data_IF_532052066373
#
_entry.id   IF_532052066373
#
_cell.length_a   1.000
_cell.length_b   1.000
_cell.length_c   1.000
_cell.angle_alpha   90.00
_cell.angle_beta   90.00
_cell.angle_gamma   90.00
#
_symmetry.space_group_name_H-M   'P 1'
#
loop_
_entity.id
_entity.type
_entity.pdbx_description
1 polymer ?
#
# COMPACT_ATOMS: atom_id res chain seq x y z
N UNK A 1 17.93 16.11 4.04
CA UNK A 1 17.00 15.20 5.29
C UNK A 1 16.24 13.67 5.10
N UNK A 2 17.00 13.00 5.72
CA UNK A 2 16.77 11.34 5.42
C UNK A 2 15.65 10.74 5.97
N UNK A 3 14.54 10.52 4.88
CA UNK A 3 13.55 10.80 4.70
C UNK A 3 13.30 8.97 5.70
N UNK A 4 12.19 8.50 6.48
CA UNK A 4 12.12 7.58 7.52
C UNK A 4 11.70 6.47 6.20
N UNK A 5 12.07 5.40 6.05
CA UNK A 5 12.26 4.47 5.48
C UNK A 5 10.68 3.58 5.02
N UNK A 6 9.78 3.67 5.87
CA UNK A 6 8.06 4.03 5.90
C UNK A 6 7.27 4.96 5.14
N UNK A 7 8.34 5.78 4.94
CA UNK A 7 7.45 6.99 4.51
C UNK A 7 8.08 7.01 2.63
N UNK A 8 9.04 6.55 3.04
CA UNK A 8 9.66 6.09 1.37
C UNK A 8 9.00 5.00 0.90
N UNK A 9 8.60 3.88 1.43
CA UNK A 9 7.86 2.64 1.50
C UNK A 9 6.55 3.17 0.90
N UNK A 10 5.77 3.90 1.70
CA UNK A 10 4.50 4.41 1.18
C UNK A 10 4.33 5.57 0.00
N UNK A 11 5.64 6.21 -0.48
CA UNK A 11 5.67 6.66 -1.51
C UNK A 11 5.25 6.28 -2.59
N UNK A 12 6.48 4.81 -2.29
CA UNK A 12 6.70 3.64 -3.47
C UNK A 12 5.44 3.03 -4.19
N UNK A 13 5.05 2.30 -3.01
CA UNK A 13 3.57 1.80 -3.27
C UNK A 13 2.50 2.96 -3.72
N UNK A 14 2.22 3.78 -3.41
CA UNK A 14 1.66 5.05 -4.07
C UNK A 14 1.76 5.34 -5.77
N UNK A 15 3.10 5.04 -5.93
CA UNK A 15 3.47 5.63 -7.44
C UNK A 15 3.35 4.12 -8.05
N UNK A 16 3.83 3.29 -7.52
CA UNK A 16 3.38 1.65 -8.34
C UNK A 16 1.86 1.70 -8.52
N UNK A 17 0.87 1.69 -7.59
CA UNK A 17 -0.73 1.51 -7.89
C UNK A 17 -1.35 2.71 -8.69
N UNK A 18 0.00 3.67 -8.93
CA UNK A 18 -0.83 5.35 -8.99
C UNK A 18 -2.02 5.84 -8.51
N UNK A 19 -2.48 5.92 -7.04
CA UNK A 19 -3.34 5.71 -5.91
C UNK A 19 -3.51 7.24 -5.69
N UNK A 20 -4.21 7.88 -5.50
CA UNK A 20 -4.59 9.04 -5.31
C UNK A 20 -4.06 9.54 -3.10
N UNK A 21 -4.43 10.02 -2.91
CA UNK A 21 -4.41 9.78 -1.02
C UNK A 21 -5.77 9.90 -0.79
N UNK A 22 -6.81 9.94 -1.38
CA UNK A 22 -7.59 8.94 -1.31
C UNK A 22 -7.71 7.57 -0.79
N UNK A 23 -7.10 6.90 -2.64
CA UNK A 23 -7.29 5.64 -2.43
C UNK A 23 -6.36 4.91 -1.47
N UNK A 24 -5.30 5.27 -1.19
CA UNK A 24 -4.20 5.18 0.02
C UNK A 24 -5.30 5.23 1.35
N UNK A 25 -5.96 5.90 1.14
CA UNK A 25 -6.42 5.93 2.75
C UNK A 25 -7.80 4.87 2.63
N UNK A 26 -7.95 4.77 1.71
CA UNK A 26 -9.34 3.68 2.00
C UNK A 26 -9.01 2.18 1.89
N UNK A 27 -7.41 2.01 1.53
CA UNK A 27 -7.13 0.53 1.40
C UNK A 27 -6.26 0.96 2.84
N UNK A 28 -6.07 1.67 3.39
CA UNK A 28 -5.15 1.70 4.78
C UNK A 28 -5.97 1.89 6.24
N UNK A 29 -7.40 2.68 5.62
CA UNK A 29 -8.31 2.43 6.71
C UNK A 29 -7.92 3.41 7.64
N UNK A 30 -7.35 4.86 7.05
CA UNK A 30 -7.33 6.49 7.38
C UNK A 30 -7.60 7.20 7.09
N UNK A 31 -7.55 7.87 7.46
CA UNK A 31 -8.76 9.34 6.98
C UNK A 31 -7.26 10.10 5.58
N UNK A 32 -8.10 10.90 4.96
CA UNK A 32 -7.55 11.14 3.70
C UNK A 32 -6.10 12.45 3.90
N UNK A 33 -6.21 13.07 5.05
CA UNK A 33 -5.64 14.10 6.05
C UNK A 33 -4.52 12.80 5.90
N UNK A 34 -4.68 11.89 6.88
CA UNK A 34 -3.40 11.02 7.27
C UNK A 34 -2.65 10.63 6.30
N UNK A 35 -3.42 10.07 5.64
CA UNK A 35 -2.87 10.05 3.98
C UNK A 35 -1.54 10.86 2.86
N UNK A 36 -2.18 11.93 3.36
CA UNK A 36 -1.64 13.23 2.92
C UNK A 36 -0.04 13.36 3.40
N UNK A 37 -0.79 13.51 4.65
CA UNK A 37 0.79 13.46 6.01
C UNK A 37 1.59 12.38 5.91
N UNK A 38 1.64 11.25 5.29
CA UNK A 38 2.15 9.78 5.28
C UNK A 38 3.25 10.50 4.28
N UNK A 39 2.94 11.40 2.89
CA UNK A 39 3.50 11.31 1.70
C UNK A 39 4.25 12.64 1.86
N UNK A 40 4.08 13.48 2.97
CA UNK A 40 4.70 14.79 3.21
C UNK A 40 6.31 14.94 3.31
N UNK A 41 7.06 15.42 3.12
CA UNK A 41 8.46 15.18 3.63
C UNK A 41 8.96 16.50 4.77
N UNK A 42 8.08 16.89 5.19
CA UNK A 42 7.79 17.91 6.02
C UNK A 42 6.91 17.51 7.29
N UNK A 43 6.74 16.58 7.46
CA UNK A 43 5.34 15.70 7.95
C UNK A 43 6.36 14.57 8.64
N UNK A 44 6.28 14.68 9.94
CA UNK A 44 7.10 13.54 10.81
C UNK A 44 6.50 12.02 10.99
N UNK A 45 5.08 12.45 11.01
CA UNK A 45 3.76 11.20 10.90
C UNK A 45 4.06 10.04 9.66
N UNK A 46 4.33 8.83 10.19
CA UNK A 46 4.49 7.73 8.97
C UNK A 46 3.66 7.09 9.31
N UNK A 47 3.57 5.43 7.95
CA UNK A 47 2.36 4.75 8.57
C UNK A 47 3.31 3.88 9.03
N UNK A 48 2.58 2.43 10.14
CA UNK A 48 3.19 1.40 10.44
C UNK A 48 3.12 0.60 9.08
N UNK A 49 4.43 -0.56 9.47
CA UNK A 49 4.44 -1.50 8.77
C UNK A 49 3.08 -2.29 8.48
N UNK A 50 2.47 -2.47 9.12
CA UNK A 50 0.48 -3.32 8.98
C UNK A 50 0.39 -2.16 8.32
N UNK A 51 0.05 -0.99 8.26
CA UNK A 51 -0.57 0.35 7.36
C UNK A 51 -0.09 0.28 5.89
N UNK A 52 1.15 -0.48 5.63
CA UNK A 52 1.73 -0.57 4.45
C UNK A 52 1.14 -1.90 4.02
N UNK A 53 0.82 -2.93 4.53
CA UNK A 53 0.50 -4.08 4.32
C UNK A 53 -0.93 -3.85 3.66
N UNK A 54 -1.91 -3.85 4.67
CA UNK A 54 -3.25 -3.19 4.15
C UNK A 54 -3.65 -2.38 2.96
N UNK A 55 -2.40 -1.26 2.89
CA UNK A 55 -2.53 -0.82 1.64
C UNK A 55 -2.55 -1.96 0.04
N UNK A 56 -1.67 -2.61 0.52
CA UNK A 56 -1.32 -3.36 -0.62
C UNK A 56 -1.93 -4.66 -0.81
N UNK A 57 -2.68 -5.18 -0.17
CA UNK A 57 -3.54 -6.10 0.43
C UNK A 57 -5.14 -5.72 -0.26
N UNK A 58 -5.50 -4.40 -0.06
CA UNK A 58 -6.43 -3.85 -0.36
C UNK A 58 -6.83 -3.45 -2.09
N UNK A 59 -5.49 -2.95 -2.35
CA UNK A 59 -5.30 -3.03 -3.99
C UNK A 59 -5.58 -4.36 -4.62
N UNK A 60 -5.05 -5.51 -4.09
CA UNK A 60 -5.11 -6.61 -4.76
C UNK A 60 -6.29 -7.39 -4.58
N UNK A 61 -6.91 -6.44 -3.41
CA UNK A 61 -8.65 -7.39 -3.07
C UNK A 61 -9.23 -6.75 -4.21
N UNK A 62 -9.31 -5.24 -4.40
CA UNK A 62 -9.89 -4.40 -5.94
C UNK A 62 -9.72 -5.22 -6.97
N UNK A 63 -8.44 -5.14 -7.38
CA UNK A 63 -8.59 -6.10 -8.10
C UNK A 63 -8.82 -7.58 -8.55
N UNK A 64 -9.62 -8.51 -7.34
CA UNK A 64 -9.86 -9.59 -7.24
C UNK A 64 -11.31 -9.83 -7.15
N UNK A 65 -11.89 -8.52 -7.03
CA UNK A 65 -13.16 -8.19 -7.01
C UNK A 65 -13.70 -8.13 -8.23
N UNK A 66 -12.62 -7.16 -9.18
CA UNK A 66 -13.36 -6.70 -10.62
C UNK A 66 -12.89 -7.99 -11.17
N UNK A 67 -12.55 -9.45 -11.15
CA UNK A 67 -12.71 -10.56 -12.02
C UNK A 67 -13.92 -11.01 -11.91
N UNK A 68 -13.69 -10.80 -10.49
CA UNK A 68 -15.03 -11.91 -9.88
C UNK A 68 -16.86 -11.50 -10.49
N UNK A 69 -16.59 -9.78 -10.78
CA UNK A 69 -17.70 -9.47 -11.25
C UNK A 69 -17.34 -9.45 -12.58
N UNK A 70 -16.54 -9.85 -13.20
CA UNK A 70 -16.57 -9.84 -14.92
C UNK A 70 -16.52 -11.21 -15.34
N UNK A 71 -16.87 -11.93 -14.21
CA UNK A 71 -17.20 -13.65 -14.06
C UNK A 71 -15.31 -14.59 -14.51
N UNK A 72 -14.42 -13.61 -14.41
CA UNK A 72 -13.03 -14.43 -14.07
C UNK A 72 -12.88 -15.08 -12.93
N UNK A 73 -11.85 -15.97 -12.86
CA UNK A 73 -11.96 -16.62 -11.38
C UNK A 73 -10.38 -15.85 -10.75
N UNK A 74 -10.45 -15.70 -9.51
CA UNK A 74 -9.49 -15.14 -8.39
C UNK A 74 -8.52 -15.60 -9.21
N UNK A 75 -7.27 -14.20 -9.22
CA UNK A 75 -6.11 -14.71 -9.91
C UNK A 75 -5.23 -15.16 -8.44
N UNK A 76 -5.74 -14.60 -7.15
CA UNK A 76 -4.70 -14.93 -5.96
C UNK A 76 -5.78 -15.24 -5.08
N UNK A 77 -5.35 -16.28 -4.09
CA UNK A 77 -6.05 -16.61 -2.38
C UNK A 77 -5.94 -15.08 -1.72
N UNK A 78 -6.63 -15.15 -0.86
CA UNK A 78 -6.38 -14.27 0.06
C UNK A 78 -4.97 -14.29 0.91
N UNK A 79 -4.52 -15.91 1.38
CA UNK A 79 -3.00 -15.93 1.44
C UNK A 79 -1.99 -15.72 0.68
N UNK A 80 -2.75 -15.95 -0.75
CA UNK A 80 -1.56 -15.45 -1.36
C UNK A 80 -1.18 -13.74 -1.78
N UNK A 81 -2.10 -13.02 -1.44
CA UNK A 81 -2.23 -11.56 -1.77
C UNK A 81 -1.95 -11.00 -0.02
N UNK A 82 -1.64 -11.75 0.99
CA UNK A 82 -1.29 -11.68 1.99
C UNK A 82 0.68 -11.87 2.12
N UNK A 83 0.56 -12.87 1.71
CA UNK A 83 2.06 -13.39 0.97
C UNK A 83 2.71 -12.30 -0.11
N UNK A 84 2.01 -12.05 -0.93
CA UNK A 84 2.58 -10.87 -1.65
C UNK A 84 3.18 -9.75 -1.04
N UNK A 85 1.93 -9.02 -0.84
CA UNK A 85 2.01 -8.07 0.62
C UNK A 85 3.60 -7.76 1.16
N UNK A 86 3.62 -9.18 1.71
CA UNK A 86 4.83 -9.51 2.98
C UNK A 86 5.78 -9.46 1.93
N UNK A 87 6.36 -10.02 0.76
CA UNK A 87 7.60 -10.55 0.14
C UNK A 87 7.51 -8.54 -0.59
N UNK A 88 6.79 -7.69 -1.11
CA UNK A 88 6.49 -6.67 -1.46
C UNK A 88 7.18 -5.80 -0.85
N UNK A 89 6.65 -5.66 0.53
CA UNK A 89 7.36 -5.12 1.48
C UNK A 89 8.57 -4.97 1.84
N UNK A 90 9.15 -6.44 1.98
CA UNK A 90 10.72 -6.46 2.19
C UNK A 90 11.51 -5.81 0.95
N UNK A 91 10.96 -6.01 -0.37
CA UNK A 91 11.78 -5.94 -1.53
C UNK A 91 11.62 -4.38 -1.36
N UNK A 92 11.08 -2.98 -1.10
CA UNK A 92 10.67 -1.93 -0.86
C UNK A 92 11.83 -1.96 0.24
N UNK A 93 11.88 -2.00 1.21
CA UNK A 93 12.38 -2.22 2.57
C UNK A 93 14.20 -2.24 1.97
N UNK A 94 14.84 -3.14 1.64
CA UNK A 94 15.73 -3.22 0.81
C UNK A 94 16.15 -2.17 -0.23
N UNK A 95 15.43 -2.06 -1.27
CA UNK A 95 16.05 -1.02 -1.74
C UNK A 95 15.70 0.13 -1.24
N UNK A 96 15.40 0.56 -0.01
CA UNK A 96 15.61 2.18 0.75
C UNK A 96 16.45 2.19 1.73
N UNK A 97 16.92 1.07 1.97
CA UNK A 97 18.26 0.98 2.92
C UNK A 97 19.39 1.32 2.16
#
# INVERSE_FOLDING_TARGET
MNMHINKVIYLRIREMFHATNGRMAANMGVSVETAREYGHPSKNRKPSIERLRMAVIGFGKEFTEIQEESGLPASMSKADLENFADGLLEKLKLAAA
#
